data_IF_296092047166
#
_entry.id   IF_296092047166
#
_cell.length_a   1.000
_cell.length_b   1.000
_cell.length_c   1.000
_cell.angle_alpha   90.00
_cell.angle_beta   90.00
_cell.angle_gamma   90.00
#
_symmetry.space_group_name_H-M   'P 1'
#
loop_
_entity.id
_entity.type
_entity.pdbx_description
1 polymer ?
#
# COMPACT_ATOMS: atom_id res chain seq x y z
N UNK A 1 -2.84 22.75 0.98
CA UNK A 1 -1.53 21.79 0.84
C UNK A 1 -1.12 22.10 -0.42
N UNK A 2 -0.45 21.97 -0.69
CA UNK A 2 -0.19 21.28 -2.21
C UNK A 2 0.56 19.79 -2.63
N UNK A 3 -0.02 19.19 -3.67
CA UNK A 3 0.53 17.62 -3.67
C UNK A 3 2.09 17.52 -4.06
N UNK A 4 2.74 18.90 -4.67
CA UNK A 4 3.89 18.87 -4.25
C UNK A 4 4.90 18.41 -2.84
N UNK A 5 4.30 19.10 -2.21
CA UNK A 5 4.16 19.17 -0.51
C UNK A 5 4.08 18.03 0.06
N UNK A 6 3.61 16.70 -0.82
CA UNK A 6 3.23 15.35 -0.52
C UNK A 6 4.41 14.96 -0.96
N UNK A 7 4.93 14.05 0.94
CA UNK A 7 5.77 12.94 0.80
C UNK A 7 5.71 11.62 0.57
N UNK A 8 5.99 10.64 0.22
CA UNK A 8 5.22 9.03 0.25
C UNK A 8 6.80 8.43 0.30
N UNK A 9 6.19 7.22 1.09
CA UNK A 9 7.71 5.93 1.24
C UNK A 9 6.92 5.02 0.55
N UNK A 10 7.41 4.42 -0.73
CA UNK A 10 7.23 3.11 -1.31
C UNK A 10 7.65 2.11 -1.36
N UNK A 11 7.28 0.74 -1.10
CA UNK A 11 7.87 -0.56 -1.16
C UNK A 11 8.29 -0.24 -2.80
N UNK A 12 9.81 -0.74 -2.92
CA UNK A 12 10.38 -1.27 -4.16
C UNK A 12 9.65 -1.85 -4.73
N UNK A 13 8.86 -2.78 -4.36
CA UNK A 13 8.01 -4.12 -5.36
C UNK A 13 7.09 -3.52 -5.49
N UNK A 14 6.40 -2.50 -5.49
CA UNK A 14 5.37 -1.68 -5.96
C UNK A 14 5.57 -1.18 -7.06
N UNK A 15 7.02 -0.51 -7.47
CA UNK A 15 7.43 -0.39 -9.22
C UNK A 15 7.06 -1.73 -10.15
N UNK A 16 6.57 -2.50 -10.11
CA UNK A 16 5.91 -3.35 -11.01
C UNK A 16 4.63 -3.20 -11.24
N UNK A 17 3.85 -2.01 -10.46
CA UNK A 17 2.48 -1.84 -10.39
C UNK A 17 2.14 -0.60 -11.38
N UNK A 18 3.19 0.03 -11.88
CA UNK A 18 3.58 1.52 -12.49
C UNK A 18 2.38 2.79 -11.55
N UNK A 19 2.29 2.40 -10.68
CA UNK A 19 1.40 3.28 -9.74
C UNK A 19 2.85 4.48 -9.23
N UNK A 20 3.65 3.99 -8.37
CA UNK A 20 4.70 5.40 -8.52
C UNK A 20 5.13 6.24 -9.69
N UNK A 21 5.26 6.02 -10.82
CA UNK A 21 5.16 6.65 -11.88
C UNK A 21 4.31 7.73 -12.18
N UNK A 22 2.77 7.08 -12.07
CA UNK A 22 1.47 7.81 -12.04
C UNK A 22 1.62 9.15 -10.60
N UNK A 23 1.96 8.30 -9.68
CA UNK A 23 2.02 9.77 -8.47
C UNK A 23 3.14 10.88 -9.00
N UNK A 24 4.07 10.06 -9.13
CA UNK A 24 5.16 11.22 -9.52
C UNK A 24 4.81 11.98 -10.76
N UNK A 25 4.07 11.41 -11.67
CA UNK A 25 4.01 12.71 -12.94
C UNK A 25 2.24 13.27 -12.16
N UNK A 26 1.71 13.06 -11.38
CA UNK A 26 1.00 14.47 -10.55
C UNK A 26 1.92 15.05 -9.40
N UNK A 27 3.08 14.65 -9.56
CA UNK A 27 4.31 15.66 -8.71
C UNK A 27 4.01 15.25 -7.36
N UNK A 28 3.30 14.52 -6.97
CA UNK A 28 3.86 13.59 -5.27
C UNK A 28 5.34 13.23 -5.05
N UNK A 29 5.96 14.09 -4.58
CA UNK A 29 7.46 13.44 -3.98
C UNK A 29 7.14 11.67 -3.52
N UNK A 30 8.36 10.79 -4.27
CA UNK A 30 8.12 9.84 -3.90
C UNK A 30 9.52 9.00 -3.71
N UNK A 31 9.96 8.83 -2.26
CA UNK A 31 11.13 7.63 -2.00
C UNK A 31 10.81 6.44 -2.03
N UNK A 32 11.57 5.37 -3.07
CA UNK A 32 11.24 3.97 -2.78
C UNK A 32 12.35 3.32 -2.37
N UNK A 33 11.78 2.50 -1.28
CA UNK A 33 12.29 1.82 -0.45
C UNK A 33 12.11 0.22 -0.08
N UNK A 34 12.75 -0.58 0.48
CA UNK A 34 12.39 -2.11 1.19
C UNK A 34 11.59 -1.49 2.41
N UNK A 35 10.67 -1.85 2.05
CA UNK A 35 9.27 -2.05 3.50
C UNK A 35 9.39 -3.45 3.56
N UNK A 36 9.34 -3.30 5.35
CA UNK A 36 8.89 -5.04 6.13
C UNK A 36 7.90 -5.10 6.04
N UNK A 37 6.83 -3.57 6.17
CA UNK A 37 5.34 -3.58 6.70
C UNK A 37 4.76 -2.66 5.43
N UNK A 38 3.88 -3.71 4.96
CA UNK A 38 2.96 -2.50 4.09
C UNK A 38 3.39 -2.04 2.63
N UNK A 39 2.48 -1.13 2.03
CA UNK A 39 3.31 -1.13 0.52
C UNK A 39 3.39 0.64 0.18
N UNK A 40 2.58 1.36 0.95
CA UNK A 40 2.71 2.72 1.01
C UNK A 40 2.13 3.62 1.99
N UNK A 41 3.62 4.49 2.79
CA UNK A 41 3.78 4.91 3.71
C UNK A 41 2.93 5.85 3.47
N UNK A 42 2.07 7.19 3.49
CA UNK A 42 1.44 8.20 2.64
C UNK A 42 1.26 9.08 3.94
N UNK A 43 0.99 8.76 5.36
CA UNK A 43 1.49 9.44 6.19
C UNK A 43 2.63 9.30 7.15
N UNK A 44 3.15 9.86 8.34
CA UNK A 44 3.94 8.69 8.87
C UNK A 44 3.10 7.43 10.07
N UNK A 45 2.04 7.94 10.46
CA UNK A 45 0.91 7.00 11.33
C UNK A 45 0.21 6.18 10.05
N UNK A 46 0.30 6.35 8.91
CA UNK A 46 -0.53 5.97 7.95
C UNK A 46 -0.34 5.13 6.61
N UNK A 47 -0.44 3.68 6.76
CA UNK A 47 0.26 2.80 5.51
C UNK A 47 -0.89 2.19 5.00
N UNK A 48 -0.76 2.11 3.47
CA UNK A 48 -1.88 1.54 2.33
C UNK A 48 -0.95 0.09 1.98
N UNK A 49 -1.69 -0.62 2.04
CA UNK A 49 -1.78 -2.28 1.79
C UNK A 49 -2.18 -2.30 0.41
N UNK A 50 -1.92 -2.59 -0.88
CA UNK A 50 -2.58 -2.42 -1.85
C UNK A 50 -2.78 -4.16 -2.10
N UNK A 51 -3.88 -4.63 -2.29
CA UNK A 51 -4.24 -5.89 -2.29
C UNK A 51 -5.13 -6.55 -3.80
N UNK A 52 -4.77 -7.10 -4.98
CA UNK A 52 -6.18 -7.21 -5.42
C UNK A 52 -6.83 -8.74 -5.13
N UNK A 53 -8.01 -8.10 -5.21
CA UNK A 53 -9.09 -9.16 -4.85
C UNK A 53 -8.76 -10.50 -5.05
N UNK A 54 -8.18 -11.04 -5.82
CA UNK A 54 -7.95 -13.00 -6.07
C UNK A 54 -6.72 -13.09 -4.75
N UNK A 55 -5.80 -12.36 -4.65
CA UNK A 55 -4.81 -11.94 -3.37
C UNK A 55 -5.58 -11.90 -2.41
N UNK A 56 -6.70 -11.09 -2.29
CA UNK A 56 -7.38 -10.90 -0.87
C UNK A 56 -8.32 -12.25 -0.54
N UNK A 57 -8.96 -13.01 -1.77
CA UNK A 57 -9.70 -14.18 -1.56
C UNK A 57 -8.37 -15.29 -0.85
N UNK A 58 -7.76 -15.60 -1.68
CA UNK A 58 -6.86 -16.87 -1.74
C UNK A 58 -6.09 -16.39 0.11
N UNK A 59 -5.63 -15.07 0.49
CA UNK A 59 -4.94 -14.85 1.77
C UNK A 59 -6.38 -14.89 2.92
N UNK A 60 -6.98 -14.57 2.88
CA UNK A 60 -8.25 -14.81 3.33
C UNK A 60 -8.61 -16.81 3.59
N UNK A 61 -8.61 -17.13 2.72
CA UNK A 61 -8.77 -18.69 3.06
C UNK A 61 -7.37 -19.38 3.97
N UNK A 62 -6.05 -18.95 3.34
CA UNK A 62 -5.20 -19.23 3.96
C UNK A 62 -4.75 -18.81 5.11
N UNK A 63 -5.68 -17.61 5.67
CA UNK A 63 -5.81 -17.37 6.99
C UNK A 63 -4.33 -16.26 7.35
N UNK A 64 -3.79 -15.90 6.37
CA UNK A 64 -2.22 -15.06 6.22
C UNK A 64 -3.05 -13.42 6.12
N UNK A 65 -4.15 -13.47 5.78
CA UNK A 65 -4.69 -11.95 5.70
C UNK A 65 -4.97 -11.35 7.08
N UNK A 66 -5.41 -12.23 8.04
CA UNK A 66 -4.97 -11.90 9.49
C UNK A 66 -3.67 -11.09 10.04
N UNK A 67 -2.78 -12.20 9.81
CA UNK A 67 -1.16 -12.07 10.67
C UNK A 67 -0.96 -10.96 9.80
N UNK A 68 -1.21 -10.10 8.50
CA UNK A 68 -1.59 -9.45 7.66
C UNK A 68 -1.60 -8.23 8.98
N UNK A 69 -3.16 -8.06 8.90
CA UNK A 69 -4.00 -6.74 9.33
C UNK A 69 -3.21 -6.71 11.22
N UNK A 70 -2.90 -8.04 11.64
CA UNK A 70 -2.21 -7.48 13.15
C UNK A 70 -0.77 -7.00 12.78
N UNK A 71 0.01 -6.91 11.91
CA UNK A 71 1.46 -6.35 11.83
C UNK A 71 1.11 -5.17 11.85
N UNK A 72 -0.31 -4.30 10.69
CA UNK A 72 -0.25 -3.46 9.89
C UNK A 72 -0.33 -2.20 11.24
N UNK A 73 -1.24 -3.13 11.89
CA UNK A 73 -2.15 -2.12 13.16
C UNK A 73 -0.98 -1.93 14.14
N UNK A 74 -0.30 -3.30 14.65
CA UNK A 74 0.74 -2.95 15.31
C UNK A 74 1.50 -1.79 15.21
N UNK A 75 1.90 -1.63 14.45
CA UNK A 75 2.47 -0.97 13.79
C UNK A 75 2.46 0.66 13.44
N UNK A 76 1.33 0.85 12.78
CA UNK A 76 0.88 2.32 12.02
C UNK A 76 -1.15 2.19 12.74
N UNK A 77 -0.88 3.85 13.54
CA UNK A 77 -2.05 4.12 13.71
C UNK A 77 -4.06 3.87 12.75
N UNK A 78 -2.85 4.08 11.50
CA UNK A 78 -4.18 4.23 10.55
C UNK A 78 -3.92 3.17 9.14
N UNK A 79 -4.02 1.96 9.61
CA UNK A 79 -3.88 0.89 8.46
C UNK A 79 -4.47 0.90 7.88
N UNK A 80 -5.00 0.84 6.12
CA UNK A 80 -5.24 0.80 5.35
C UNK A 80 -5.16 -0.55 4.24
N UNK A 81 -6.07 -1.26 3.88
CA UNK A 81 -6.29 -2.20 3.20
C UNK A 81 -7.11 -1.51 1.54
N UNK A 82 -6.21 -1.24 0.75
CA UNK A 82 -6.87 -0.38 -0.54
C UNK A 82 -6.82 -1.84 -1.64
N UNK A 83 -8.01 -2.43 -1.73
CA UNK A 83 -8.92 -3.26 -2.90
C UNK A 83 -8.43 -2.79 -3.96
N UNK A 84 -7.81 -3.60 -5.37
CA UNK A 84 -7.83 -3.53 -6.68
C UNK A 84 -8.33 -4.67 -7.08
N UNK A 85 -9.21 -4.02 -8.37
CA UNK A 85 -9.70 -5.09 -9.34
C UNK A 85 -11.27 -4.86 -9.19
N UNK A 86 -11.81 -6.07 -10.88
CA UNK A 86 -13.21 -6.20 -10.64
C UNK A 86 -13.37 -7.77 -10.10
N UNK A 87 -14.89 -7.70 -9.49
CA UNK A 87 -15.09 -8.41 -8.49
C UNK A 87 -15.99 -9.79 -10.11
N UNK A 88 -16.59 -9.16 -11.02
CA UNK A 88 -17.12 -9.95 -12.02
C UNK A 88 -15.75 -10.10 -12.70
N UNK A 89 -14.75 -10.52 -12.54
CA UNK A 89 -13.61 -11.01 -13.46
C UNK A 89 -13.01 -11.80 -12.97
#
# INVERSE_FOLDING_TARGET
MKINDLRMIIDEREKKSGIPDLLRAVGVNIELTNLTIGDYIVAPETVVERKSIQDFISSVFDGRLFDQCSRLKEHYEHPVILMEGNVDQ
#
